data_IF_878797499537
#
_entry.id   IF_878797499537
#
_cell.length_a   1.000
_cell.length_b   1.000
_cell.length_c   1.000
_cell.angle_alpha   90.00
_cell.angle_beta   90.00
_cell.angle_gamma   90.00
#
_symmetry.space_group_name_H-M   'P 1'
#
loop_
_entity.id
_entity.type
_entity.pdbx_description
1 polymer ?
#
# COMPACT_ATOMS: atom_id res chain seq x y z
N UNK A 1 -6.77 24.43 -11.90
CA UNK A 1 -6.12 24.77 -11.70
C UNK A 1 -5.02 23.71 -11.86
N UNK A 2 -4.18 23.87 -11.69
CA UNK A 2 -3.53 22.68 -11.61
C UNK A 2 -2.60 22.55 -11.36
N UNK A 3 -2.38 23.12 -10.44
CA UNK A 3 -1.98 22.60 -9.95
C UNK A 3 -1.62 22.17 -9.17
N UNK A 4 -2.11 21.45 -8.67
CA UNK A 4 -1.91 20.52 -7.84
C UNK A 4 -0.63 18.98 -8.58
N UNK A 5 -0.25 19.23 -9.50
CA UNK A 5 0.59 18.59 -10.36
C UNK A 5 1.94 18.28 -9.72
N UNK A 6 2.55 19.60 -9.12
CA UNK A 6 3.92 20.01 -8.49
C UNK A 6 3.60 19.41 -6.95
N UNK A 7 2.62 18.70 -5.92
CA UNK A 7 2.40 18.61 -4.69
C UNK A 7 3.03 16.85 -5.15
N UNK A 8 3.83 16.75 -3.56
CA UNK A 8 3.58 15.34 -3.42
C UNK A 8 2.45 14.58 -2.36
N UNK A 9 2.43 13.35 -2.86
CA UNK A 9 1.29 12.56 -1.93
C UNK A 9 2.10 12.19 -1.29
N UNK A 10 1.54 11.87 -0.21
CA UNK A 10 2.47 11.37 1.04
C UNK A 10 1.68 9.45 1.36
N UNK A 11 2.33 8.55 1.29
CA UNK A 11 2.09 7.19 1.24
C UNK A 11 2.60 6.25 2.02
N UNK A 12 1.89 5.92 2.98
CA UNK A 12 1.90 4.69 4.10
C UNK A 12 1.82 3.01 3.31
N UNK A 13 3.04 2.14 3.88
CA UNK A 13 3.09 0.96 3.36
C UNK A 13 2.92 0.23 4.46
N UNK A 14 1.61 -0.49 4.69
CA UNK A 14 0.72 -1.53 5.64
C UNK A 14 1.43 -3.15 5.29
N UNK A 15 2.43 -3.43 5.83
CA UNK A 15 2.85 -4.70 5.71
C UNK A 15 3.97 -5.25 5.33
N UNK A 16 5.56 -5.54 5.15
CA UNK A 16 6.88 -5.07 4.58
C UNK A 16 7.02 -6.66 4.87
N UNK A 17 6.74 -7.21 3.73
CA UNK A 17 6.67 -8.99 3.01
C UNK A 17 7.28 -8.80 2.21
N UNK A 18 8.03 -9.57 1.20
CA UNK A 18 8.52 -9.67 0.14
C UNK A 18 7.78 -8.58 -1.14
N UNK A 19 6.56 -8.19 -1.60
CA UNK A 19 5.74 -7.43 -2.18
C UNK A 19 6.28 -5.62 -1.78
N UNK A 20 5.54 -5.59 -0.12
CA UNK A 20 5.95 -4.61 0.35
C UNK A 20 7.71 -4.11 0.74
N UNK A 21 8.42 -5.00 0.59
CA UNK A 21 9.83 -4.59 0.51
C UNK A 21 10.37 -4.00 -1.08
N UNK A 22 9.28 -4.37 -2.01
CA UNK A 22 9.55 -4.69 -3.36
C UNK A 22 9.40 -3.06 -3.52
N UNK A 23 8.10 -2.56 -3.03
CA UNK A 23 7.62 -1.10 -3.02
C UNK A 23 8.40 -0.30 -2.58
N UNK A 24 9.14 -0.47 -1.03
CA UNK A 24 9.92 0.54 -0.39
C UNK A 24 11.38 1.05 -1.24
N UNK A 25 11.73 -0.47 -2.65
CA UNK A 25 13.26 -0.26 -3.55
C UNK A 25 12.54 1.01 -4.51
N UNK A 26 11.50 0.88 -4.92
CA UNK A 26 10.92 1.64 -5.62
C UNK A 26 10.80 2.85 -5.48
N UNK A 27 11.43 3.73 -6.99
CA UNK A 27 10.97 5.35 -6.76
C UNK A 27 9.93 5.70 -7.02
N UNK A 28 8.37 6.24 -6.36
CA UNK A 28 7.83 7.08 -6.80
C UNK A 28 8.25 8.33 -7.19
N UNK A 29 8.76 8.70 -6.43
CA UNK A 29 8.83 10.05 -6.81
C UNK A 29 9.44 10.82 -8.05
N UNK A 30 10.13 9.54 -8.45
CA UNK A 30 10.90 10.04 -9.73
C UNK A 30 9.71 10.32 -10.92
N UNK A 31 9.15 9.39 -11.08
CA UNK A 31 7.48 9.79 -12.06
C UNK A 31 6.66 10.10 -11.76
N UNK A 32 6.03 10.31 -10.50
CA UNK A 32 4.50 10.99 -10.21
C UNK A 32 5.04 11.62 -8.90
N UNK A 33 3.78 11.90 -8.47
CA UNK A 33 4.95 12.99 -6.94
C UNK A 33 4.06 12.19 -6.10
N UNK A 34 4.41 11.04 -5.90
CA UNK A 34 4.14 10.06 -4.99
C UNK A 34 5.46 9.35 -4.19
N UNK A 35 5.64 9.36 -2.64
CA UNK A 35 6.55 9.37 -2.29
C UNK A 35 6.16 8.70 -1.01
N UNK A 36 6.86 7.00 -0.86
CA UNK A 36 5.75 6.17 0.53
C UNK A 36 6.77 7.02 1.67
N UNK A 37 6.71 7.32 2.81
CA UNK A 37 7.13 7.67 3.55
C UNK A 37 7.28 7.38 5.46
N UNK A 38 6.74 5.99 5.06
CA UNK A 38 6.42 5.45 6.49
C UNK A 38 5.95 4.13 5.99
N UNK A 39 6.61 3.01 6.82
CA UNK A 39 6.05 1.50 6.45
C UNK A 39 5.87 1.15 7.67
N UNK A 40 4.81 -0.22 8.05
CA UNK A 40 4.29 -0.58 8.99
C UNK A 40 4.57 -2.11 9.50
N UNK A 41 5.18 -2.81 10.12
CA UNK A 41 4.89 -4.20 10.72
C UNK A 41 5.08 -5.11 11.57
N UNK A 42 4.91 -5.83 11.95
CA UNK A 42 4.72 -6.55 13.35
C UNK A 42 6.03 -7.30 13.23
N UNK A 43 6.36 -7.40 12.36
CA UNK A 43 8.11 -8.57 12.42
C UNK A 43 9.14 -7.60 12.91
N UNK A 44 9.57 -8.02 14.13
CA UNK A 44 10.56 -7.55 15.25
C UNK A 44 12.04 -7.10 14.62
N UNK A 45 11.84 -8.37 13.95
CA UNK A 45 13.13 -7.91 12.45
C UNK A 45 13.73 -7.12 12.09
N UNK A 46 12.30 -6.05 11.71
CA UNK A 46 12.00 -5.43 10.31
C UNK A 46 11.79 -3.90 10.98
N UNK A 47 11.23 -3.82 12.10
CA UNK A 47 10.65 -2.61 13.24
C UNK A 47 11.88 -1.83 13.27
N UNK A 48 12.22 -1.14 13.14
CA UNK A 48 13.09 0.34 13.59
C UNK A 48 14.38 0.36 12.56
N UNK A 49 13.95 -0.40 11.49
CA UNK A 49 14.92 -0.49 10.56
C UNK A 49 14.65 0.40 9.48
N UNK A 50 15.53 0.79 8.80
CA UNK A 50 15.06 1.42 7.54
C UNK A 50 15.61 0.79 6.06
N UNK A 51 14.19 0.26 5.34
CA UNK A 51 14.06 -0.18 3.84
C UNK A 51 13.92 0.51 3.12
N UNK A 52 14.95 0.98 1.76
CA UNK A 52 15.06 1.92 0.80
C UNK A 52 14.68 3.40 1.42
N UNK A 53 15.16 3.14 2.33
CA UNK A 53 15.64 5.03 2.92
C UNK A 53 13.76 4.99 3.59
N UNK A 54 12.77 4.28 3.90
CA UNK A 54 11.91 4.64 4.66
C UNK A 54 11.73 3.72 5.97
N UNK A 55 11.13 4.15 7.02
CA UNK A 55 11.46 3.68 8.22
C UNK A 55 10.45 2.75 8.31
N UNK A 56 10.66 1.52 9.21
CA UNK A 56 9.59 0.49 9.49
C UNK A 56 9.14 0.54 11.20
N UNK A 57 7.66 0.66 11.07
CA UNK A 57 7.32 1.34 12.71
C UNK A 57 6.60 -0.05 13.10
N UNK A 58 6.31 0.17 14.17
CA UNK A 58 5.37 -1.12 14.42
C UNK A 58 4.07 -0.80 14.15
N UNK A 59 3.34 -1.79 13.67
CA UNK A 59 2.01 -1.68 13.27
C UNK A 59 1.05 -1.36 14.68
N UNK A 60 1.18 -2.09 15.74
CA UNK A 60 0.78 -1.65 16.57
C UNK A 60 0.70 0.05 17.35
N UNK A 61 1.43 0.42 17.05
CA UNK A 61 1.43 2.07 17.23
C UNK A 61 0.93 2.69 15.64
N UNK A 62 0.25 2.34 15.03
CA UNK A 62 -0.30 3.23 13.87
C UNK A 62 -0.86 4.39 14.34
N UNK A 63 -1.23 4.39 15.31
CA UNK A 63 -2.27 5.79 15.67
C UNK A 63 -1.25 6.80 15.73
N UNK A 64 -0.69 6.35 16.51
CA UNK A 64 0.55 7.31 16.92
C UNK A 64 2.00 7.65 16.17
N UNK A 65 1.99 6.85 14.82
CA UNK A 65 3.35 6.61 14.23
C UNK A 65 3.17 7.03 12.98
N UNK A 66 1.68 7.37 12.45
CA UNK A 66 1.14 7.55 11.11
C UNK A 66 0.94 9.15 11.01
N UNK A 67 2.19 9.88 10.31
CA UNK A 67 1.96 11.05 9.97
C UNK A 67 0.70 11.56 9.29
N UNK A 68 0.62 12.74 9.91
CA UNK A 68 -0.88 13.67 9.80
C UNK A 68 -1.04 13.83 8.29
N UNK A 69 -0.13 13.77 7.42
CA UNK A 69 -0.09 14.42 5.99
C UNK A 69 -0.06 13.15 5.39
N UNK A 70 -0.17 11.87 5.87
CA UNK A 70 0.02 10.86 4.65
C UNK A 70 -1.42 10.35 4.49
N UNK A 71 -2.18 10.67 3.09
CA UNK A 71 -3.10 10.41 2.73
C UNK A 71 -3.64 8.98 2.25
N UNK A 72 -2.68 8.28 1.31
CA UNK A 72 -2.82 6.53 0.95
C UNK A 72 -2.13 5.72 1.77
N UNK A 73 -2.52 5.07 1.55
CA UNK A 73 -2.08 3.43 2.33
C UNK A 73 -2.00 2.19 1.39
N UNK A 74 -0.96 1.66 1.32
CA UNK A 74 -0.59 0.34 0.23
C UNK A 74 -0.65 -0.70 1.45
N UNK A 75 -1.70 -1.80 0.76
CA UNK A 75 -2.01 -2.73 1.67
C UNK A 75 -1.80 -3.90 1.48
N UNK A 76 -0.30 -4.76 1.90
CA UNK A 76 0.00 -5.84 1.76
C UNK A 76 0.56 -6.82 2.77
N UNK A 77 -0.93 -6.57 3.47
CA UNK A 77 -1.13 -7.62 5.29
C UNK A 77 -2.30 -8.87 4.58
N UNK A 78 -2.07 -10.11 5.54
CA UNK A 78 -2.71 -11.39 5.54
C UNK A 78 -3.89 -10.62 5.18
N UNK A 79 -5.06 -11.53 4.39
CA UNK A 79 -6.38 -11.23 4.54
C UNK A 79 -7.06 -11.17 5.69
N UNK A 80 -6.86 -12.02 6.94
CA UNK A 80 -7.79 -11.78 7.94
C UNK A 80 -7.23 -10.73 9.07
N UNK A 81 -6.17 -9.78 8.11
CA UNK A 81 -5.97 -8.47 8.90
C UNK A 81 -6.21 -7.23 8.40
N UNK A 82 -6.76 -7.47 7.23
CA UNK A 82 -6.99 -6.67 6.60
C UNK A 82 -8.55 -5.55 6.84
N UNK A 83 -9.24 -6.15 6.93
CA UNK A 83 -10.54 -5.13 7.40
C UNK A 83 -10.15 -4.59 8.61
N UNK A 84 -9.63 -4.65 9.49
CA UNK A 84 -9.18 -4.22 10.92
C UNK A 84 -8.45 -3.14 10.95
N UNK A 85 -7.06 -3.28 10.01
CA UNK A 85 -6.38 -2.57 9.49
C UNK A 85 -6.81 -1.44 8.79
N UNK A 86 -7.05 -1.38 8.14
CA UNK A 86 -8.05 -0.43 7.02
C UNK A 86 -8.84 0.51 8.10
N UNK A 87 -9.83 -0.18 8.91
CA UNK A 87 -10.79 0.77 9.85
C UNK A 87 -9.58 1.76 10.48
N UNK A 88 -8.63 1.26 11.19
CA UNK A 88 -7.70 2.17 11.86
C UNK A 88 -7.23 3.30 11.22
N UNK A 89 -6.86 2.83 9.32
CA UNK A 89 -6.31 3.70 8.88
C UNK A 89 -7.40 4.73 8.80
N UNK A 90 -8.54 4.29 8.02
CA UNK A 90 -9.81 5.46 7.98
C UNK A 90 -9.95 6.33 8.94
N UNK A 91 -10.16 5.59 10.19
CA UNK A 91 -10.25 6.62 11.56
C UNK A 91 -8.99 7.61 11.42
N UNK A 92 -7.68 7.51 10.99
CA UNK A 92 -7.00 8.64 10.74
C UNK A 92 -6.56 9.41 9.83
N UNK A 93 -7.58 9.06 9.06
CA UNK A 93 -7.35 10.16 7.51
C UNK A 93 -7.09 9.75 6.79
N UNK A 94 -6.92 8.70 6.38
CA UNK A 94 -6.31 7.42 5.01
C UNK A 94 -7.79 8.04 4.35
N UNK A 95 -7.11 8.64 3.16
CA UNK A 95 -8.57 8.77 2.22
C UNK A 95 -8.25 7.53 1.05
N UNK A 96 -7.48 7.18 0.56
CA UNK A 96 -7.20 5.90 -0.51
C UNK A 96 -6.34 5.09 -0.07
N UNK A 97 -6.44 3.95 -0.54
CA UNK A 97 -6.04 2.40 -0.65
C UNK A 97 -5.87 2.00 -1.84
N UNK A 98 -4.64 1.49 -1.65
CA UNK A 98 -4.35 0.21 -2.58
C UNK A 98 -4.44 -1.04 -2.00
N UNK A 99 -5.28 -2.17 -2.47
CA UNK A 99 -5.52 -3.39 -1.83
C UNK A 99 -4.88 -4.80 -2.61
N UNK A 100 -3.76 -5.09 -1.56
CA UNK A 100 -2.98 -6.20 -2.81
C UNK A 100 -3.54 -7.48 -1.72
N UNK A 101 -4.26 -7.20 -1.00
CA UNK A 101 -4.57 -8.73 -0.24
C UNK A 101 -6.14 -8.99 -0.96
N UNK A 102 -6.21 -10.43 -0.77
CA UNK A 102 -7.21 -11.14 -1.72
C UNK A 102 -8.59 -10.59 -0.64
N UNK A 103 -8.55 -10.12 0.70
CA UNK A 103 -9.77 -9.83 1.10
C UNK A 103 -10.65 -8.84 0.57
N UNK A 104 -12.24 -9.17 0.21
CA UNK A 104 -12.87 -8.04 0.37
C UNK A 104 -13.20 -6.70 1.77
N UNK A 105 -12.71 -5.57 1.24
CA UNK A 105 -12.80 -4.83 2.13
C UNK A 105 -13.65 -3.72 1.83
N UNK A 106 -14.20 -3.42 3.17
CA UNK A 106 -15.49 -2.30 3.11
C UNK A 106 -14.59 -0.82 3.50
N UNK A 107 -15.45 0.36 3.04
CA UNK A 107 -14.45 1.61 3.28
C UNK A 107 -15.82 2.43 3.33
N UNK A 108 -15.89 3.41 3.69
CA UNK A 108 -16.93 4.49 3.81
C UNK A 108 -16.76 5.40 1.97
N UNK A 109 -17.96 6.36 1.69
CA UNK A 109 -17.54 6.55 0.38
C UNK A 109 -16.89 7.84 0.01
N UNK A 110 -16.30 8.42 1.78
CA UNK A 110 -15.34 9.39 1.14
C UNK A 110 -14.06 8.78 1.33
N UNK A 111 -13.70 7.70 1.13
CA UNK A 111 -12.49 6.62 0.70
C UNK A 111 -12.64 6.10 -0.45
N UNK A 112 -11.08 5.74 -1.32
CA UNK A 112 -11.28 5.53 -2.46
C UNK A 112 -10.79 4.55 -2.69
N UNK A 113 -10.73 3.35 -3.14
CA UNK A 113 -10.03 1.78 -2.88
C UNK A 113 -9.73 1.26 -3.83
N UNK A 114 -8.72 1.01 -4.14
CA UNK A 114 -8.73 -0.12 -5.90
C UNK A 114 -8.20 -1.22 -5.13
N UNK A 115 -8.50 -2.66 -5.74
CA UNK A 115 -7.91 -4.05 -5.33
C UNK A 115 -7.19 -4.23 -6.27
N UNK A 116 -5.96 -5.01 -6.15
CA UNK A 116 -5.26 -5.64 -7.13
C UNK A 116 -5.20 -6.88 -6.97
N UNK A 117 -5.61 -7.95 -7.69
CA UNK A 117 -5.31 -9.33 -7.50
C UNK A 117 -4.08 -9.87 -8.45
N UNK A 118 -2.94 -9.73 -8.02
CA UNK A 118 -1.88 -10.28 -8.68
C UNK A 118 -2.34 -11.94 -9.10
N UNK A 119 -2.52 -12.33 -8.37
CA UNK A 119 -2.98 -13.84 -8.84
C UNK A 119 -3.99 -14.00 -10.06
N UNK A 120 -4.79 -13.00 -9.98
CA UNK A 120 -5.65 -13.21 -10.89
C UNK A 120 -5.53 -12.48 -12.26
N UNK A 121 -4.80 -11.81 -11.73
CA UNK A 121 -3.48 -11.15 -13.07
C UNK A 121 -2.70 -11.94 -13.74
N UNK A 122 -1.90 -12.61 -12.96
CA UNK A 122 -1.51 -13.44 -13.42
C UNK A 122 -2.26 -14.64 -14.38
N UNK A 123 -3.69 -14.91 -13.84
CA UNK A 123 -3.86 -16.03 -14.36
C UNK A 123 -4.50 -15.75 -15.80
N UNK A 124 -4.65 -14.62 -15.62
CA UNK A 124 -5.34 -14.03 -17.12
C UNK A 124 -4.47 -14.03 -18.19
N UNK A 125 -3.11 -13.44 -18.03
CA UNK A 125 -2.09 -13.36 -18.45
C UNK A 125 -1.62 -14.44 -19.07
N UNK A 126 -1.69 -15.87 -18.85
CA UNK A 126 -1.22 -17.19 -18.81
C UNK A 126 -2.38 -17.64 -19.93
N UNK A 127 -3.91 -17.24 -19.38
CA UNK A 127 -4.65 -17.38 -20.24
C UNK A 127 -4.60 -17.16 -21.57
N UNK A 128 -4.73 -16.17 -21.89
CA UNK A 128 -4.43 -15.64 -22.68
C UNK A 128 -3.17 -15.74 -24.22
N UNK A 129 -1.89 -16.27 -23.48
CA UNK A 129 -0.49 -16.34 -23.86
C UNK A 129 -1.08 -17.97 -24.32
N UNK A 130 -1.49 -18.95 -23.44
CA UNK A 130 -2.02 -19.80 -24.24
C UNK A 130 -3.01 -20.07 -25.43
N UNK A 131 -4.26 -19.17 -25.08
CA UNK A 131 -5.38 -19.25 -26.33
C UNK A 131 -4.60 -18.16 -27.40
N UNK A 132 -3.81 -17.30 -27.34
CA UNK A 132 -3.97 -16.55 -27.88
C UNK A 132 -2.13 -16.22 -28.41
N UNK A 133 -1.64 -17.32 -28.75
CA UNK A 133 -0.07 -17.34 -29.04
C UNK A 133 0.49 -16.48 -30.39
N UNK A 134 1.24 -15.82 -29.46
CA UNK A 134 1.85 -14.72 -30.72
C UNK A 134 2.77 -15.35 -31.90
N UNK A 135 2.75 -16.62 -31.65
CA UNK A 135 3.49 -16.81 -32.95
C UNK A 135 4.67 -17.10 -33.09
#
# INVERSE_FOLDING_TARGET
>A
KTLDQDELTYVSLIGVGNLGTAFLHYNFSKNNNTKITVAFDVDETKIGTEIGGVPVRNLDDLETELPDDVTVAILTVPAHVAQPITDRLVAKGIKGILNFTPARINVPDTVRIHHIDLAVELQSLVYFLKHYPTE
#
